data_IF_310649986159
#
_entry.id   IF_310649986159
#
_cell.length_a   1.000
_cell.length_b   1.000
_cell.length_c   1.000
_cell.angle_alpha   90.00
_cell.angle_beta   90.00
_cell.angle_gamma   90.00
#
_symmetry.space_group_name_H-M   'P 1'
#
loop_
_entity.id
_entity.type
_entity.pdbx_description
1 polymer ?
#
# COMPACT_ATOMS: atom_id res chain seq x y z
N UNK A 1 -21.31 -19.90 -33.50
CA UNK A 1 -20.56 -19.33 -33.65
C UNK A 1 -20.39 -19.04 -32.27
N UNK A 2 -19.64 -19.92 -31.19
CA UNK A 2 -19.69 -20.04 -30.20
C UNK A 2 -19.34 -19.41 -29.49
N UNK A 3 -19.88 -18.89 -28.10
CA UNK A 3 -19.51 -17.56 -27.38
C UNK A 3 -18.19 -18.29 -26.47
N UNK A 4 -17.10 -18.09 -26.43
CA UNK A 4 -16.05 -18.05 -25.65
C UNK A 4 -16.47 -18.16 -24.58
N UNK A 5 -16.56 -19.52 -23.52
CA UNK A 5 -17.22 -19.06 -21.99
C UNK A 5 -15.47 -19.65 -21.15
N UNK A 6 -14.61 -19.27 -21.89
CA UNK A 6 -13.37 -19.11 -20.94
C UNK A 6 -12.58 -18.24 -20.79
N UNK A 7 -12.53 -17.01 -20.34
CA UNK A 7 -12.10 -16.47 -19.31
C UNK A 7 -12.83 -15.85 -17.94
N UNK A 8 -12.21 -17.08 -17.35
CA UNK A 8 -12.45 -16.55 -16.01
C UNK A 8 -11.58 -15.81 -15.57
N UNK A 9 -11.76 -14.02 -15.83
CA UNK A 9 -10.97 -13.35 -14.90
C UNK A 9 -10.47 -13.28 -13.50
N UNK A 10 -9.22 -13.87 -12.67
CA UNK A 10 -9.07 -14.52 -11.58
C UNK A 10 -9.10 -12.75 -10.41
N UNK A 11 -9.05 -11.53 -11.15
CA UNK A 11 -8.76 -10.36 -10.79
C UNK A 11 -7.07 -11.03 -10.33
N UNK A 12 -7.03 -9.98 -9.51
CA UNK A 12 -5.30 -10.21 -8.32
C UNK A 12 -5.67 -11.32 -7.55
N UNK A 13 -6.05 -12.10 -7.74
CA UNK A 13 -6.66 -12.84 -6.69
C UNK A 13 -7.23 -12.43 -5.20
N UNK A 14 -7.84 -13.46 -4.07
CA UNK A 14 -9.02 -12.99 -3.17
C UNK A 14 -8.34 -11.83 -2.41
N UNK A 15 -6.94 -11.63 -1.93
CA UNK A 15 -6.36 -10.72 -1.11
C UNK A 15 -5.33 -9.90 -1.88
N UNK A 16 -4.97 -8.90 -1.69
CA UNK A 16 -3.68 -7.88 -1.91
C UNK A 16 -3.47 -7.31 -0.99
N UNK A 17 -2.34 -7.16 -0.28
CA UNK A 17 -1.55 -6.60 0.93
C UNK A 17 -0.74 -5.53 0.05
N UNK A 18 -1.34 -4.13 0.54
CA UNK A 18 -0.65 -3.20 -0.01
C UNK A 18 -0.10 -2.13 1.19
N UNK A 19 0.55 -1.76 1.18
CA UNK A 19 2.05 -0.86 2.38
C UNK A 19 1.45 0.31 1.48
N UNK A 20 1.74 1.34 2.51
CA UNK A 20 1.24 2.77 1.70
C UNK A 20 2.56 3.70 2.45
N UNK A 21 2.46 5.14 1.68
CA UNK A 21 3.32 6.03 2.37
C UNK A 21 2.66 7.03 3.36
N UNK A 22 3.61 8.02 4.28
CA UNK A 22 3.07 8.64 4.92
C UNK A 22 2.59 9.95 4.27
N UNK A 23 2.71 10.18 2.89
CA UNK A 23 2.36 11.22 2.19
C UNK A 23 1.02 10.46 1.20
N UNK A 24 0.75 9.72 1.16
CA UNK A 24 -0.66 8.95 0.87
C UNK A 24 -1.48 8.74 1.61
N UNK A 25 -1.15 8.38 2.48
CA UNK A 25 -2.36 8.77 4.28
C UNK A 25 -2.50 10.00 4.80
N UNK A 26 -1.25 10.73 4.72
CA UNK A 26 -1.89 11.80 4.96
C UNK A 26 -2.78 13.19 3.36
N UNK A 27 -2.54 12.56 2.59
CA UNK A 27 -3.48 12.90 1.28
C UNK A 27 -4.87 11.90 1.42
N UNK A 28 -5.08 10.82 1.72
CA UNK A 28 -5.96 10.00 1.33
C UNK A 28 -7.16 10.48 2.97
N UNK A 29 -6.54 10.43 4.04
CA UNK A 29 -7.59 11.13 5.29
C UNK A 29 -7.23 12.34 4.88
N UNK A 30 -6.94 13.68 4.36
CA UNK A 30 -6.49 14.80 4.34
C UNK A 30 -5.82 15.32 6.00
N UNK A 31 -5.19 14.74 6.44
CA UNK A 31 -4.35 15.16 7.46
C UNK A 31 -3.61 16.28 7.79
N UNK A 32 -4.43 16.86 8.50
CA UNK A 32 -3.41 18.36 8.59
C UNK A 32 -2.12 18.38 9.50
N UNK A 33 -1.53 19.22 9.80
CA UNK A 33 -0.35 19.48 10.96
C UNK A 33 -1.39 19.54 12.22
N UNK A 34 -2.41 19.90 12.12
CA UNK A 34 -3.08 20.31 13.88
C UNK A 34 -3.06 18.36 13.76
N UNK A 35 -3.49 17.54 13.21
CA UNK A 35 -3.98 16.37 13.49
C UNK A 35 -2.93 15.44 13.65
N UNK A 36 -1.65 16.20 13.09
CA UNK A 36 -0.10 14.94 13.22
C UNK A 36 0.45 15.61 14.26
N UNK A 37 -0.02 16.43 14.83
CA UNK A 37 0.22 17.43 16.06
C UNK A 37 -0.64 16.29 17.26
N UNK A 38 -1.38 15.42 17.25
CA UNK A 38 -2.11 14.94 18.40
C UNK A 38 -1.06 13.27 18.45
N UNK A 39 -1.92 12.47 18.95
CA UNK A 39 -1.54 10.83 19.35
C UNK A 39 -2.00 10.62 17.85
N UNK A 40 -1.27 9.59 17.19
CA UNK A 40 -1.80 8.71 16.08
C UNK A 40 -1.54 6.95 16.17
N UNK A 41 -2.57 6.68 15.94
CA UNK A 41 -2.63 4.97 16.03
C UNK A 41 -3.06 4.53 14.81
N UNK A 42 -1.80 3.85 14.13
CA UNK A 42 -2.13 3.25 12.71
C UNK A 42 -2.20 1.22 13.10
N UNK A 43 -3.80 1.20 12.75
CA UNK A 43 -4.26 0.18 13.28
C UNK A 43 -4.97 -0.69 11.76
N UNK A 44 -4.84 -1.69 11.30
CA UNK A 44 -3.46 -2.47 11.53
C UNK A 44 -2.92 -1.26 10.18
N UNK A 45 -1.36 -1.79 10.69
CA UNK A 45 -0.33 -0.86 10.54
C UNK A 45 0.51 -1.34 9.24
N UNK A 46 0.68 -2.95 9.28
CA UNK A 46 1.15 -3.65 8.64
C UNK A 46 2.41 -3.25 8.06
N UNK A 47 2.99 -3.49 6.82
CA UNK A 47 4.38 -2.82 6.23
C UNK A 47 4.26 -1.21 5.49
N UNK A 48 3.09 -0.85 6.12
CA UNK A 48 3.15 0.55 5.87
C UNK A 48 4.34 1.82 6.31
N UNK A 49 5.03 2.87 5.74
CA UNK A 49 6.43 3.22 6.60
C UNK A 49 5.76 4.72 7.22
N UNK A 50 4.06 4.76 7.21
CA UNK A 50 3.95 6.06 7.66
C UNK A 50 3.90 6.57 9.14
N UNK A 51 3.95 5.33 9.89
CA UNK A 51 4.82 5.67 11.17
C UNK A 51 6.03 5.78 11.44
N UNK A 52 6.88 4.72 10.75
CA UNK A 52 8.31 5.25 10.49
C UNK A 52 8.63 6.80 9.86
N UNK A 53 8.06 7.41 8.94
CA UNK A 53 7.73 8.28 8.76
C UNK A 53 7.54 9.79 9.47
N UNK A 54 6.63 9.47 10.22
CA UNK A 54 5.79 10.12 10.87
C UNK A 54 6.89 10.25 12.67
N UNK A 55 7.04 9.04 12.66
CA UNK A 55 8.47 9.33 13.72
C UNK A 55 9.52 9.78 13.60
N UNK A 56 9.75 9.95 12.52
CA UNK A 56 11.49 11.03 12.44
C UNK A 56 10.98 12.29 12.47
N UNK A 57 9.22 12.95 11.65
CA UNK A 57 9.03 13.69 11.94
C UNK A 57 8.23 14.54 12.97
N UNK A 58 8.65 14.10 14.00
CA UNK A 58 8.04 13.98 15.56
C UNK A 58 6.75 14.09 16.00
N UNK A 59 5.68 13.20 15.14
CA UNK A 59 4.30 13.05 15.18
C UNK A 59 4.58 11.67 16.37
N UNK A 60 3.56 11.67 17.64
CA UNK A 60 3.46 10.57 18.59
C UNK A 60 2.56 9.43 17.84
N UNK A 61 3.37 8.64 16.72
CA UNK A 61 2.20 7.67 16.28
C UNK A 61 2.85 6.01 16.70
N UNK A 62 1.97 5.60 16.68
CA UNK A 62 1.87 4.00 17.33
C UNK A 62 1.49 3.24 15.87
N UNK A 63 2.41 2.13 15.35
CA UNK A 63 1.36 0.87 14.83
C UNK A 63 1.19 -0.14 15.58
N UNK A 64 0.13 -0.61 15.08
CA UNK A 64 -0.53 -2.17 15.92
C UNK A 64 -1.08 -3.47 14.67
N UNK A 65 -0.32 -4.40 14.64
CA UNK A 65 -0.70 -5.29 13.60
C UNK A 65 -0.41 -7.15 14.23
N UNK A 66 -2.00 -7.45 14.23
CA UNK A 66 -1.63 -9.58 14.37
C UNK A 66 -0.14 -9.60 13.50
N UNK A 67 0.22 -9.33 12.34
CA UNK A 67 1.17 -9.81 11.49
C UNK A 67 2.78 -9.29 11.95
N UNK A 68 2.86 -8.34 12.84
CA UNK A 68 4.13 -8.23 13.90
C UNK A 68 4.02 -9.34 14.94
N UNK A 69 3.37 -10.24 14.70
CA UNK A 69 4.29 -11.58 15.03
C UNK A 69 4.81 -12.15 14.87
N UNK A 70 4.96 -11.87 13.51
CA UNK A 70 6.01 -12.20 12.04
C UNK A 70 7.53 -11.84 12.67
N UNK A 71 8.51 -12.93 11.98
CA UNK A 71 9.87 -12.21 12.01
C UNK A 71 9.49 -10.98 11.20
N UNK A 72 10.55 -9.93 11.08
CA UNK A 72 10.44 -9.29 10.20
C UNK A 72 10.65 -8.98 9.55
N UNK A 73 12.31 -9.80 8.85
CA UNK A 73 12.24 -10.16 7.02
C UNK A 73 11.45 -10.89 6.75
N UNK A 74 10.71 -11.80 7.13
CA UNK A 74 9.66 -12.45 6.44
C UNK A 74 8.54 -11.92 5.90
N UNK A 75 7.92 -10.78 6.85
CA UNK A 75 7.16 -10.13 7.17
C UNK A 75 7.13 -8.91 5.61
N UNK A 76 9.02 -8.19 5.81
CA UNK A 76 9.35 -7.18 4.53
C UNK A 76 9.35 -7.98 3.24
N UNK A 77 9.76 -9.45 3.39
CA UNK A 77 9.88 -10.31 2.32
C UNK A 77 8.42 -10.54 1.47
N UNK A 78 7.38 -10.61 2.85
CA UNK A 78 6.40 -10.60 2.19
C UNK A 78 5.66 -9.54 1.51
N UNK A 79 5.48 -8.53 2.09
CA UNK A 79 5.30 -6.95 1.73
C UNK A 79 5.58 -6.74 0.05
N UNK A 80 7.40 -7.00 -0.31
CA UNK A 80 7.96 -6.90 -1.41
C UNK A 80 7.40 -7.53 -2.26
N UNK A 81 6.86 -9.14 -1.86
CA UNK A 81 5.85 -9.71 -2.84
C UNK A 81 4.69 -9.34 -3.38
N UNK A 82 4.16 -8.98 -2.35
CA UNK A 82 2.67 -8.46 -2.67
C UNK A 82 2.94 -6.84 -3.46
N UNK A 83 3.76 -6.21 -3.14
CA UNK A 83 4.29 -4.77 -4.52
C UNK A 83 4.17 -5.14 -5.45
N UNK A 84 5.41 -6.43 -5.71
CA UNK A 84 5.14 -6.74 -7.19
C UNK A 84 4.32 -7.23 -7.94
N UNK A 85 3.79 -8.43 -7.36
CA UNK A 85 2.64 -8.85 -7.17
C UNK A 85 1.16 -7.62 -7.86
N UNK A 86 0.69 -6.62 -7.04
CA UNK A 86 0.22 -5.56 -7.08
C UNK A 86 0.76 -4.92 -8.68
N UNK A 87 1.91 -4.64 -8.84
CA UNK A 87 2.33 -3.88 -10.02
C UNK A 87 2.38 -4.97 -10.81
N UNK A 88 2.52 -5.70 -10.81
CA UNK A 88 2.16 -6.85 -12.72
C UNK A 88 0.87 -6.69 -12.38
N UNK A 89 0.10 -6.69 -11.82
CA UNK A 89 -1.29 -6.63 -12.34
C UNK A 89 -1.46 -5.03 -12.68
N UNK A 90 -1.16 -4.13 -12.16
CA UNK A 90 -1.36 -2.63 -12.13
C UNK A 90 -0.94 -2.83 -13.79
N UNK A 91 -0.12 -3.43 -14.48
CA UNK A 91 0.79 -2.64 -15.62
C UNK A 91 -0.04 -3.61 -16.73
N UNK A 92 -0.59 -4.62 -16.72
CA UNK A 92 -1.82 -5.01 -17.57
C UNK A 92 -2.78 -4.54 -17.50
N UNK A 93 -3.39 -3.95 -16.44
CA UNK A 93 -4.23 -3.10 -16.31
C UNK A 93 -4.43 -1.50 -15.96
N UNK A 94 -3.17 -1.08 -16.51
CA UNK A 94 -2.81 0.72 -16.25
C UNK A 94 -4.13 1.44 -16.95
N UNK A 95 -4.94 1.11 -17.90
CA UNK A 95 -6.07 1.62 -18.21
C UNK A 95 -7.45 1.92 -17.71
N UNK A 96 -6.86 0.96 -16.66
CA UNK A 96 -7.91 0.76 -15.63
C UNK A 96 -8.02 2.63 -14.48
N UNK A 97 -6.86 2.64 -14.39
CA UNK A 97 -6.24 3.59 -13.48
C UNK A 97 -6.17 5.16 -13.69
N UNK A 98 -6.35 6.43 -13.12
CA UNK A 98 -6.11 7.65 -13.27
C UNK A 98 -4.65 7.99 -12.77
N UNK A 99 -3.53 8.57 -13.54
CA UNK A 99 -2.39 8.84 -12.85
C UNK A 99 -2.25 10.34 -12.60
N UNK A 100 -3.23 10.95 -11.67
CA UNK A 100 -2.41 12.33 -11.52
C UNK A 100 -2.15 12.32 -10.43
N UNK A 101 -1.80 11.26 -9.77
CA UNK A 101 -1.13 11.16 -8.17
C UNK A 101 0.02 10.62 -8.47
N UNK A 102 0.38 9.78 -8.82
CA UNK A 102 1.24 8.69 -9.80
C UNK A 102 2.00 9.27 -11.03
N UNK A 103 3.02 9.71 -11.50
CA UNK A 103 2.90 10.31 -12.97
C UNK A 103 3.10 8.58 -13.81
N UNK A 104 3.37 7.22 -13.42
CA UNK A 104 2.99 6.23 -14.38
C UNK A 104 3.21 5.30 -13.38
N UNK A 105 2.75 3.70 -13.99
CA UNK A 105 2.85 3.00 -13.07
C UNK A 105 4.27 2.46 -12.21
N UNK A 106 5.44 2.72 -13.02
CA UNK A 106 6.80 2.57 -12.75
C UNK A 106 6.92 3.84 -11.22
N UNK A 107 6.78 4.85 -11.40
CA UNK A 107 6.56 5.70 -9.90
C UNK A 107 5.63 5.41 -9.02
N UNK A 108 4.74 4.48 -9.20
CA UNK A 108 3.85 3.78 -8.09
C UNK A 108 5.01 2.70 -7.49
N UNK A 109 5.02 1.43 -8.37
CA UNK A 109 6.03 0.99 -8.15
C UNK A 109 7.48 1.06 -7.32
N UNK A 110 8.15 2.63 -7.47
CA UNK A 110 9.09 3.23 -6.92
C UNK A 110 8.89 3.50 -5.10
N UNK A 111 7.14 4.06 -5.47
CA UNK A 111 6.62 4.51 -3.81
C UNK A 111 6.69 2.86 -3.14
N UNK A 112 6.39 1.87 -3.61
CA UNK A 112 6.08 0.54 -3.38
C UNK A 112 7.33 -0.15 -2.56
N UNK A 113 8.43 -0.06 -3.12
CA UNK A 113 9.68 -0.67 -2.67
C UNK A 113 10.29 -0.31 -1.51
#
# INVERSE_FOLDING_TARGET
MTADMTRKDPGIGAMLVSARSFEEYRAMFALSNDDLSRRVLDCPGGAASFVAVAGTRGVKAVAVDPVYAWDRGMLGEHALREAERGHAFLLEHAYRFVWTWFGDPADHARVRA
#
